data_IF_441901539437
#
_entry.id   IF_441901539437
#
_cell.length_a   1.000
_cell.length_b   1.000
_cell.length_c   1.000
_cell.angle_alpha   90.00
_cell.angle_beta   90.00
_cell.angle_gamma   90.00
#
_symmetry.space_group_name_H-M   'P 1'
#
loop_
_entity.id
_entity.type
_entity.pdbx_description
1 polymer ?
#
# COMPACT_ATOMS: atom_id res chain seq x y z
N UNK A 1 -8.71 27.04 -15.03
CA UNK A 1 -8.78 26.99 -13.67
C UNK A 1 -7.41 26.37 -13.30
N UNK A 2 -6.74 27.51 -12.13
CA UNK A 2 -5.13 27.13 -12.24
C UNK A 2 -5.36 26.17 -10.63
N UNK A 3 -5.24 25.05 -10.90
CA UNK A 3 -5.05 24.23 -9.47
C UNK A 3 -4.10 24.19 -8.78
N UNK A 4 -2.87 24.42 -9.13
CA UNK A 4 -1.77 24.61 -7.65
C UNK A 4 -1.92 26.14 -7.25
N UNK A 5 -2.30 26.89 -8.05
CA UNK A 5 -2.92 28.64 -6.96
C UNK A 5 -3.61 27.91 -5.99
N UNK A 6 -4.92 27.14 -6.42
CA UNK A 6 -6.03 27.05 -5.35
C UNK A 6 -5.26 26.03 -4.50
N UNK A 7 -4.67 24.74 -4.75
CA UNK A 7 -4.31 24.54 -3.64
C UNK A 7 -3.20 24.98 -2.63
N UNK A 8 -1.84 25.54 -2.91
CA UNK A 8 -1.24 26.35 -2.47
C UNK A 8 -1.94 27.30 -0.95
N UNK A 9 -2.86 28.10 -2.00
CA UNK A 9 -4.00 29.57 -1.44
C UNK A 9 -4.59 28.52 -0.16
N UNK A 10 -5.33 27.62 -0.17
CA UNK A 10 -6.02 26.90 0.30
C UNK A 10 -5.22 26.23 1.56
N UNK A 11 -4.90 24.90 0.67
CA UNK A 11 -4.27 23.77 1.94
C UNK A 11 -2.86 24.21 2.67
N UNK A 12 -2.02 25.00 1.19
CA UNK A 12 -0.89 25.04 1.38
C UNK A 12 -0.56 25.65 2.42
N UNK A 13 -1.36 27.42 3.11
CA UNK A 13 -0.60 27.84 3.65
C UNK A 13 -1.58 27.44 5.09
N UNK A 14 -2.39 25.91 5.32
CA UNK A 14 -2.65 25.03 6.39
C UNK A 14 -1.50 24.37 7.05
N UNK A 15 -0.62 23.60 5.46
CA UNK A 15 0.39 23.18 5.97
C UNK A 15 1.35 23.64 6.67
N UNK A 16 1.72 24.87 5.81
CA UNK A 16 2.93 25.49 6.62
C UNK A 16 2.99 26.02 7.46
N UNK A 17 1.77 26.61 8.41
CA UNK A 17 1.85 26.14 10.27
C UNK A 17 2.45 25.28 10.63
N UNK A 18 2.40 24.05 10.51
CA UNK A 18 3.11 23.02 10.76
C UNK A 18 4.27 22.71 10.13
N UNK A 19 5.00 23.29 9.40
CA UNK A 19 6.54 23.10 8.79
C UNK A 19 6.74 22.47 7.84
N UNK A 20 5.25 22.22 6.56
CA UNK A 20 5.48 21.85 5.41
C UNK A 20 5.66 22.91 4.30
N UNK A 21 6.49 22.15 3.42
CA UNK A 21 6.92 22.90 2.43
C UNK A 21 6.36 22.25 0.85
N UNK A 22 5.47 22.99 0.21
CA UNK A 22 5.44 22.32 -1.10
C UNK A 22 6.76 22.30 -1.99
N UNK A 23 7.06 21.11 -2.68
CA UNK A 23 8.43 20.69 -3.25
C UNK A 23 8.10 20.88 -4.76
N UNK A 24 6.61 20.66 -5.57
CA UNK A 24 6.13 20.55 -6.71
C UNK A 24 5.26 19.49 -7.20
N UNK A 25 5.34 19.79 -8.63
CA UNK A 25 3.85 19.02 -8.95
C UNK A 25 4.39 17.76 -9.39
N UNK A 26 4.64 16.39 -9.20
CA UNK A 26 5.09 15.17 -10.08
C UNK A 26 4.11 14.83 -11.52
N UNK A 27 4.90 14.35 -12.22
CA UNK A 27 3.96 13.72 -13.28
C UNK A 27 2.49 14.67 -13.59
N UNK A 28 2.65 15.83 -13.38
CA UNK A 28 1.40 15.98 -13.54
C UNK A 28 0.15 16.12 -13.30
N UNK A 29 0.19 15.12 -12.57
CA UNK A 29 -0.98 14.90 -11.47
C UNK A 29 -1.03 15.01 -9.90
N UNK A 30 0.49 15.11 -9.73
CA UNK A 30 0.60 14.93 -7.77
C UNK A 30 0.93 15.98 -7.55
N UNK A 31 0.02 17.16 -6.26
CA UNK A 31 1.30 18.20 -5.80
C UNK A 31 1.69 17.52 -4.58
N UNK A 32 2.63 17.77 -4.10
CA UNK A 32 3.38 17.34 -2.94
C UNK A 32 4.09 18.37 -1.32
N UNK A 33 3.88 18.11 -0.55
CA UNK A 33 3.79 18.87 0.57
C UNK A 33 4.49 18.21 1.69
N UNK A 34 6.02 18.69 1.74
CA UNK A 34 6.77 17.54 3.01
C UNK A 34 7.46 18.19 4.06
N UNK A 35 7.37 17.81 4.97
CA UNK A 35 8.14 18.13 6.14
C UNK A 35 8.70 17.27 6.57
N UNK A 36 10.00 17.40 7.89
CA UNK A 36 11.18 16.31 8.18
C UNK A 36 10.70 17.16 9.75
N UNK A 37 10.56 15.76 10.43
CA UNK A 37 10.49 16.01 11.84
C UNK A 37 11.27 14.53 12.21
N UNK A 38 12.90 15.10 13.32
CA UNK A 38 13.08 13.74 13.98
C UNK A 38 13.79 12.77 12.88
N UNK A 39 14.64 13.03 11.49
CA UNK A 39 14.33 12.12 10.82
C UNK A 39 14.03 11.64 10.16
N UNK A 40 12.10 11.76 10.20
CA UNK A 40 11.30 11.47 9.46
C UNK A 40 10.62 12.24 8.97
N UNK A 41 10.56 11.34 7.28
CA UNK A 41 10.08 12.14 6.19
C UNK A 41 8.53 12.04 6.26
N UNK A 42 7.76 13.29 5.98
CA UNK A 42 6.27 13.42 6.41
C UNK A 42 6.01 13.85 4.77
N UNK A 43 4.71 13.31 4.28
CA UNK A 43 4.66 13.79 3.02
C UNK A 43 2.74 13.89 2.82
N UNK A 44 2.37 15.33 2.03
CA UNK A 44 1.08 15.40 1.96
C UNK A 44 0.53 15.48 0.39
N UNK A 45 -0.06 14.62 -0.08
CA UNK A 45 -0.09 14.48 -1.39
C UNK A 45 -1.62 14.97 -2.17
N UNK A 46 -1.60 15.80 -2.92
CA UNK A 46 -3.55 15.81 -3.65
C UNK A 46 -2.89 15.35 -5.03
N UNK A 47 -3.24 13.70 -5.29
CA UNK A 47 -3.79 13.74 -6.42
C UNK A 47 -4.62 12.98 -7.58
N UNK A 48 -4.32 13.76 -8.38
CA UNK A 48 -5.41 13.72 -9.26
C UNK A 48 -5.12 11.95 -10.02
N UNK A 49 -6.73 11.57 -10.19
CA UNK A 49 -6.84 10.35 -10.79
C UNK A 49 -5.70 9.92 -12.22
N UNK A 50 -6.03 10.75 -13.03
CA UNK A 50 -5.01 10.97 -14.16
C UNK A 50 -4.96 12.46 -14.77
N UNK A 51 -4.35 12.57 -15.90
CA UNK A 51 -4.09 14.19 -17.22
C UNK A 51 -5.68 14.51 -17.27
N UNK A 52 -6.42 13.69 -17.21
CA UNK A 52 -7.71 13.65 -18.25
C UNK A 52 -8.90 14.11 -17.36
N UNK A 53 -8.91 12.54 -15.92
CA UNK A 53 -9.85 13.11 -15.31
C UNK A 53 -9.79 13.57 -14.28
N UNK A 54 -11.54 14.53 -13.71
CA UNK A 54 -10.85 15.55 -12.61
C UNK A 54 -11.67 15.21 -11.46
N UNK A 55 -10.81 14.14 -11.03
CA UNK A 55 -10.57 13.33 -9.63
C UNK A 55 -9.53 13.65 -8.94
N UNK A 56 -9.96 13.59 -7.67
CA UNK A 56 -8.76 14.36 -7.09
C UNK A 56 -8.98 13.61 -5.54
N UNK A 57 -7.31 12.91 -4.73
CA UNK A 57 -7.94 12.26 -3.91
C UNK A 57 -6.24 13.26 -2.65
N UNK A 58 -6.67 13.27 -1.46
CA UNK A 58 -5.75 13.20 -0.47
C UNK A 58 -5.02 11.85 0.36
N UNK A 59 -3.72 12.24 0.63
CA UNK A 59 -2.88 10.98 0.83
C UNK A 59 -2.26 11.52 2.09
N UNK A 60 -2.09 11.03 2.47
CA UNK A 60 -0.67 11.20 4.22
C UNK A 60 0.23 10.21 3.99
N UNK A 61 1.57 10.29 4.16
CA UNK A 61 2.43 9.27 4.28
C UNK A 61 3.57 9.68 5.07
N UNK A 62 4.47 8.96 5.76
CA UNK A 62 5.44 8.90 6.73
C UNK A 62 6.52 7.97 6.36
N UNK A 63 7.78 8.45 6.49
CA UNK A 63 8.76 7.08 6.25
C UNK A 63 8.93 6.67 7.71
N UNK A 64 8.27 6.87 8.46
CA UNK A 64 8.11 5.74 9.81
C UNK A 64 8.12 4.60 9.34
N UNK A 65 8.63 3.36 9.90
CA UNK A 65 8.28 2.00 9.58
C UNK A 65 6.97 1.65 10.36
N UNK A 66 6.79 1.04 9.32
CA UNK A 66 5.17 0.60 9.94
C UNK A 66 3.93 0.87 9.91
N UNK A 67 4.12 2.39 9.22
CA UNK A 67 2.93 2.97 8.84
C UNK A 67 2.39 2.90 7.63
N UNK A 68 1.18 2.49 7.04
CA UNK A 68 0.67 2.76 5.94
C UNK A 68 0.45 4.22 5.04
N UNK A 69 0.02 4.32 4.17
CA UNK A 69 -0.56 5.52 3.93
C UNK A 69 -1.80 5.57 4.53
N UNK A 70 -2.44 7.02 4.78
CA UNK A 70 -3.55 7.28 4.80
C UNK A 70 -4.32 8.24 4.05
N UNK A 71 -5.49 7.78 3.94
CA UNK A 71 -6.90 8.68 3.20
C UNK A 71 -7.74 8.54 3.88
N UNK A 72 -8.80 9.57 3.30
CA UNK A 72 -9.94 10.00 3.94
C UNK A 72 -11.23 8.85 4.72
N UNK A 73 -10.96 7.80 4.13
CA UNK A 73 -12.26 6.42 4.18
C UNK A 73 -11.42 5.51 5.07
N UNK A 74 -10.17 5.76 5.26
CA UNK A 74 -9.09 5.32 6.52
C UNK A 74 -9.57 5.79 7.67
N UNK A 75 -9.88 7.17 7.78
CA UNK A 75 -10.01 7.90 9.16
C UNK A 75 -11.43 7.76 9.16
N UNK A 76 -12.85 8.31 8.05
CA UNK A 76 -14.00 8.28 8.42
C UNK A 76 -14.54 7.14 7.65
N UNK A 77 -15.26 6.52 8.18
CA UNK A 77 -15.90 5.02 7.59
C UNK A 77 -17.28 5.37 6.86
N UNK A 78 -17.62 6.87 7.24
CA UNK A 78 -18.59 7.23 6.09
C UNK A 78 -17.94 7.54 4.49
N UNK A 79 -16.64 7.64 4.44
CA UNK A 79 -16.03 7.84 3.23
C UNK A 79 -15.07 6.55 2.56
N UNK A 80 -15.25 5.29 3.51
CA UNK A 80 -14.63 3.98 3.04
C UNK A 80 -14.84 3.21 1.68
N UNK A 81 -15.87 3.78 1.08
CA UNK A 81 -15.98 3.45 -0.34
C UNK A 81 -15.88 4.70 -1.44
N UNK A 82 -15.13 5.67 -0.89
CA UNK A 82 -15.02 6.85 -1.82
C UNK A 82 -12.76 6.95 -1.56
N UNK A 83 -12.51 6.71 -2.59
CA UNK A 83 -11.15 7.24 -3.08
C UNK A 83 -11.00 8.44 -3.92
N UNK A 84 -11.78 8.87 -4.43
CA UNK A 84 -11.55 10.01 -5.20
C UNK A 84 -12.93 11.06 -5.22
N UNK A 85 -12.62 12.27 -5.32
CA UNK A 85 -13.64 13.73 -5.31
C UNK A 85 -14.00 14.19 -6.76
N UNK A 86 -14.75 14.16 -6.85
CA UNK A 86 -14.91 14.75 -8.73
C UNK A 86 -15.00 16.78 -8.76
N UNK A 87 -14.82 16.84 -8.99
CA UNK A 87 -14.54 18.86 -9.50
C UNK A 87 -14.03 19.10 -11.17
N UNK A 88 -14.98 18.94 -11.79
CA UNK A 88 -14.51 19.35 -13.01
C UNK A 88 -14.58 21.08 -13.18
N UNK A 89 -15.35 21.93 -12.30
CA UNK A 89 -15.36 23.25 -12.33
C UNK A 89 -14.14 23.92 -11.22
N UNK A 90 -13.77 25.23 -11.70
CA UNK A 90 -13.09 25.86 -10.28
C UNK A 90 -13.96 25.86 -9.25
N UNK A 91 -14.93 26.15 -9.21
CA UNK A 91 -16.07 26.08 -7.79
C UNK A 91 -15.99 24.63 -7.44
N UNK A 92 -16.11 23.83 -7.73
CA UNK A 92 -15.84 22.50 -7.43
C UNK A 92 -14.65 21.96 -6.36
N UNK A 93 -13.71 22.61 -7.28
CA UNK A 93 -12.11 22.21 -7.35
C UNK A 93 -11.94 22.86 -5.54
N UNK A 94 -12.48 24.42 -5.47
CA UNK A 94 -12.22 25.08 -4.33
C UNK A 94 -12.96 24.08 -3.57
N UNK A 95 -14.24 23.58 -3.28
CA UNK A 95 -15.35 22.65 -2.78
C UNK A 95 -14.05 21.60 -1.93
N UNK A 96 -13.63 20.70 -2.99
CA UNK A 96 -12.86 19.68 -2.74
C UNK A 96 -11.84 20.01 -1.95
N UNK A 97 -11.01 20.97 -2.21
CA UNK A 97 -9.73 21.62 -1.94
C UNK A 97 -10.06 22.13 -0.18
N UNK A 98 -11.15 23.01 -0.07
CA UNK A 98 -11.62 23.06 1.22
C UNK A 98 -11.98 22.02 2.23
N UNK A 99 -12.86 20.87 1.50
CA UNK A 99 -12.71 20.12 2.53
C UNK A 99 -11.87 18.80 2.85
N UNK A 100 -10.80 19.27 2.09
CA UNK A 100 -9.55 18.65 2.15
C UNK A 100 -8.59 19.21 3.49
N UNK A 101 -8.85 20.55 3.29
CA UNK A 101 -8.27 21.29 4.16
C UNK A 101 -8.95 21.02 5.44
N UNK A 102 -10.06 21.13 5.90
CA UNK A 102 -11.12 20.77 6.96
C UNK A 102 -10.79 19.80 7.45
N UNK A 103 -10.57 18.38 6.52
CA UNK A 103 -10.19 17.38 6.95
C UNK A 103 -8.39 17.30 8.00
N UNK A 104 -7.57 17.90 7.35
CA UNK A 104 -6.43 17.65 7.48
C UNK A 104 -6.12 18.63 8.88
N UNK A 105 -7.19 20.04 9.04
CA UNK A 105 -7.16 20.34 10.56
C UNK A 105 -7.80 19.87 11.76
N UNK A 106 -8.96 18.96 10.83
CA UNK A 106 -9.37 18.41 12.30
C UNK A 106 -8.80 16.27 12.65
N UNK A 107 -8.25 16.21 11.57
CA UNK A 107 -7.30 14.81 11.84
C UNK A 107 -6.31 14.26 11.38
N UNK A 108 -6.36 15.11 10.25
CA UNK A 108 -5.24 14.89 9.51
C UNK A 108 -3.50 15.59 10.07
N UNK A 109 -3.57 15.93 11.19
CA UNK A 109 -2.24 16.84 11.97
C UNK A 109 -1.91 15.90 13.00
N UNK A 110 -3.26 15.49 13.75
CA UNK A 110 -2.97 14.47 15.04
C UNK A 110 -2.15 12.94 14.42
N UNK A 111 -3.01 12.89 13.38
CA UNK A 111 -2.81 11.60 12.56
C UNK A 111 -1.03 11.08 12.10
N UNK A 112 -0.44 12.64 11.30
CA UNK A 112 0.81 12.96 11.19
C UNK A 112 1.57 12.55 12.24
N UNK A 113 1.80 13.27 13.06
CA UNK A 113 1.57 13.02 14.43
C UNK A 113 1.97 11.77 15.30
N UNK A 114 0.85 11.32 14.82
CA UNK A 114 0.69 10.03 15.48
C UNK A 114 2.31 9.09 14.34
N UNK A 115 2.00 9.26 13.16
CA UNK A 115 2.73 8.77 12.11
C UNK A 115 4.22 8.91 12.35
N UNK A 116 4.86 9.92 13.27
CA UNK A 116 5.90 9.85 13.55
C UNK A 116 6.39 8.34 14.25
N UNK A 117 6.00 7.77 15.23
CA UNK A 117 6.66 6.66 15.77
C UNK A 117 6.59 5.33 14.86
N UNK A 118 7.30 4.94 14.66
CA UNK A 118 7.58 3.45 14.23
C UNK A 118 6.58 2.51 15.13
N UNK A 119 5.74 2.18 13.84
CA UNK A 119 5.19 1.15 14.48
C UNK A 119 4.79 -0.23 14.18
N UNK A 120 4.77 -1.26 15.11
CA UNK A 120 5.55 -2.62 14.80
C UNK A 120 4.87 -3.00 13.50
N UNK A 121 6.11 -3.08 12.51
CA UNK A 121 5.98 -3.83 10.93
C UNK A 121 5.01 -4.68 11.17
N UNK A 122 3.68 -4.19 10.46
CA UNK A 122 2.81 -5.02 9.76
C UNK A 122 3.59 -6.17 8.91
N UNK A 123 3.64 -7.44 10.19
CA UNK A 123 3.99 -8.73 9.96
C UNK A 123 5.64 -8.78 9.22
N UNK A 124 6.11 -7.93 8.34
CA UNK A 124 7.41 -7.90 7.25
C UNK A 124 8.24 -7.72 8.21
N UNK A 125 8.81 -7.64 9.40
CA UNK A 125 10.06 -7.39 10.48
C UNK A 125 10.97 -7.67 9.62
N UNK A 126 12.38 -6.79 10.52
CA UNK A 126 13.67 -6.94 9.98
C UNK A 126 13.83 -8.41 9.71
N UNK A 127 13.50 -9.29 11.13
CA UNK A 127 14.05 -10.67 11.06
C UNK A 127 13.36 -11.77 10.28
N UNK A 128 12.16 -11.19 9.57
CA UNK A 128 11.15 -11.56 8.49
C UNK A 128 11.55 -11.29 7.11
N UNK A 129 12.36 -10.73 6.94
CA UNK A 129 12.89 -10.21 5.91
C UNK A 129 13.91 -11.01 5.55
N UNK A 130 15.05 -10.73 6.81
CA UNK A 130 16.01 -11.50 6.61
C UNK A 130 15.74 -13.34 6.21
N UNK A 131 14.95 -13.90 6.92
CA UNK A 131 14.61 -15.15 6.93
C UNK A 131 13.92 -15.30 5.33
N UNK A 132 13.09 -14.61 5.19
CA UNK A 132 12.85 -14.78 3.71
C UNK A 132 13.90 -14.82 2.43
N UNK A 133 14.63 -13.67 3.30
CA UNK A 133 16.12 -13.80 2.08
C UNK A 133 16.67 -14.70 1.96
N UNK A 134 17.21 -15.32 2.86
CA UNK A 134 17.98 -16.55 2.71
C UNK A 134 17.34 -17.72 2.00
N UNK A 135 15.96 -17.79 3.20
CA UNK A 135 15.18 -19.41 2.51
C UNK A 135 14.02 -19.21 1.88
N UNK A 136 13.84 -17.91 0.76
CA UNK A 136 12.64 -17.97 -0.37
C UNK A 136 12.60 -19.37 -1.01
N UNK A 137 13.67 -19.69 -1.34
CA UNK A 137 13.97 -20.79 -3.01
C UNK A 137 13.41 -22.31 -1.70
N UNK A 138 13.76 -22.37 -0.64
CA UNK A 138 13.35 -22.84 0.46
C UNK A 138 11.55 -23.37 0.29
N UNK A 139 11.29 -21.98 0.99
CA UNK A 139 9.98 -21.75 1.09
C UNK A 139 9.47 -22.21 0.04
N UNK A 140 9.91 -21.84 -1.52
CA UNK A 140 8.82 -21.97 -2.70
C UNK A 140 8.69 -23.61 -3.20
N UNK A 141 9.88 -24.49 -2.67
CA UNK A 141 10.02 -25.61 -2.86
C UNK A 141 8.68 -26.66 -1.84
N UNK A 142 8.94 -25.82 -0.66
CA UNK A 142 8.31 -26.64 0.13
C UNK A 142 6.43 -26.52 0.11
N UNK A 143 6.27 -24.68 -0.22
CA UNK A 143 4.71 -24.55 -0.53
C UNK A 143 4.10 -25.34 -1.55
N UNK A 144 5.05 -25.03 -2.93
CA UNK A 144 4.50 -25.82 -4.24
C UNK A 144 4.86 -27.34 -4.59
N UNK A 145 5.04 -27.90 -3.48
CA UNK A 145 5.55 -29.65 -3.24
C UNK A 145 3.96 -29.51 -2.23
N UNK A 146 3.09 -28.84 -1.67
CA UNK A 146 2.37 -29.25 -1.16
C UNK A 146 0.71 -28.74 -1.82
N UNK A 147 0.95 -27.26 -1.85
CA UNK A 147 -0.15 -26.82 -3.13
C UNK A 147 -0.23 -26.75 -4.78
N UNK A 148 0.40 -26.87 -5.06
CA UNK A 148 1.03 -27.41 -6.75
C UNK A 148 0.87 -26.36 -7.16
N UNK A 149 1.17 -25.24 -7.54
CA UNK A 149 0.67 -23.80 -8.03
C UNK A 149 1.67 -23.35 -8.75
N UNK A 150 2.81 -23.49 -8.82
CA UNK A 150 3.27 -23.34 -10.30
C UNK A 150 3.54 -23.73 -11.22
N UNK A 151 2.99 -25.47 -11.20
CA UNK A 151 2.82 -25.94 -12.40
C UNK A 151 1.08 -26.04 -13.22
N UNK A 152 0.46 -25.05 -12.18
CA UNK A 152 -0.83 -25.07 -12.16
C UNK A 152 -1.22 -23.79 -13.28
N UNK A 153 -1.11 -24.32 -14.72
CA UNK A 153 -1.93 -23.14 -15.71
C UNK A 153 -1.03 -22.18 -15.59
N UNK A 154 -1.68 -21.27 -16.62
CA UNK A 154 -1.48 -19.68 -16.67
C UNK A 154 -0.95 -19.17 -15.60
N UNK A 155 0.10 -18.06 -15.46
CA UNK A 155 0.06 -17.34 -14.30
C UNK A 155 -1.29 -16.44 -13.98
N UNK A 156 -2.02 -15.76 -14.60
CA UNK A 156 -3.37 -15.66 -13.85
C UNK A 156 -3.96 -16.99 -12.79
N UNK A 157 -4.23 -18.19 -13.43
CA UNK A 157 -4.65 -19.13 -12.88
C UNK A 157 -3.81 -19.48 -11.41
N UNK A 158 -2.17 -19.22 -11.57
CA UNK A 158 -1.50 -19.45 -10.54
C UNK A 158 -1.75 -18.67 -9.51
N UNK A 159 -1.68 -17.35 -9.89
CA UNK A 159 -2.17 -16.37 -9.13
C UNK A 159 -3.62 -16.25 -7.98
N UNK A 160 -4.47 -17.10 -9.09
CA UNK A 160 -5.72 -17.06 -8.08
C UNK A 160 -5.56 -18.29 -7.40
N UNK A 161 -5.03 -19.60 -7.46
CA UNK A 161 -4.73 -20.55 -6.80
C UNK A 161 -3.94 -20.10 -5.47
N UNK A 162 -3.18 -19.10 -5.20
CA UNK A 162 -2.23 -18.45 -4.03
C UNK A 162 -3.97 -17.90 -3.17
N UNK A 163 -4.68 -16.93 -4.11
CA UNK A 163 -6.17 -16.50 -2.97
C UNK A 163 -7.05 -17.85 -2.59
N UNK A 164 -7.10 -18.89 -3.22
CA UNK A 164 -7.75 -19.68 -3.19
C UNK A 164 -6.87 -20.73 -1.50
N UNK A 165 -5.65 -20.90 -1.57
CA UNK A 165 -5.10 -21.21 -0.26
C UNK A 165 -5.10 -20.26 0.26
N UNK A 166 -4.80 -18.96 0.40
CA UNK A 166 -5.28 -18.34 1.67
C UNK A 166 -6.56 -17.97 1.97
N UNK A 167 -7.39 -18.19 1.25
CA UNK A 167 -9.21 -18.38 1.72
C UNK A 167 -9.27 -19.36 2.71
N UNK A 168 -8.77 -20.79 1.73
CA UNK A 168 -8.68 -22.19 2.60
C UNK A 168 -8.06 -22.08 4.31
N UNK A 169 -7.14 -21.03 4.06
CA UNK A 169 -6.49 -21.34 5.33
C UNK A 169 -6.67 -20.12 6.42
N UNK A 170 -7.95 -19.44 6.09
CA UNK A 170 -8.32 -18.03 6.25
C UNK A 170 -8.81 -18.36 7.81
N UNK A 171 -9.22 -19.19 8.08
CA UNK A 171 -9.66 -19.31 9.91
C UNK A 171 -8.75 -20.10 10.39
N UNK A 172 -8.03 -19.35 11.48
CA UNK A 172 -7.09 -19.25 12.39
C UNK A 172 -7.54 -18.86 14.34
N UNK A 173 -7.19 -20.31 14.89
CA UNK A 173 -7.62 -19.67 16.06
C UNK A 173 -6.70 -18.78 16.60
N UNK A 174 -6.83 -17.73 17.38
CA UNK A 174 -6.00 -16.75 18.08
C UNK A 174 -5.01 -17.59 18.89
N UNK A 175 -4.41 -18.26 18.74
CA UNK A 175 -2.61 -19.03 19.45
C UNK A 175 -1.72 -18.67 19.10
N UNK A 176 -1.13 -17.95 19.68
CA UNK A 176 0.58 -18.03 19.39
C UNK A 176 1.15 -19.20 18.71
N UNK A 177 0.53 -20.27 18.79
CA UNK A 177 1.58 -21.81 17.64
C UNK A 177 0.44 -21.58 16.33
N UNK A 178 -0.87 -21.23 16.48
CA UNK A 178 -1.71 -20.85 15.06
C UNK A 178 -1.16 -19.50 14.46
N UNK A 179 -0.73 -18.73 14.95
CA UNK A 179 -0.49 -17.28 14.54
C UNK A 179 0.96 -17.57 13.51
N UNK A 180 1.85 -18.54 14.36
CA UNK A 180 3.61 -19.07 13.76
C UNK A 180 2.83 -19.58 12.41
N UNK A 181 1.73 -20.80 12.33
CA UNK A 181 1.78 -21.66 11.19
C UNK A 181 1.31 -20.59 10.47
N UNK A 182 0.21 -19.72 10.27
CA UNK A 182 -0.19 -18.43 9.42
C UNK A 182 1.19 -17.79 9.24
N UNK A 183 2.34 -17.63 9.66
CA UNK A 183 3.10 -16.56 9.27
C UNK A 183 4.00 -17.01 8.42
N UNK A 184 4.44 -18.77 8.90
CA UNK A 184 5.31 -19.53 7.67
C UNK A 184 3.87 -19.28 6.42
N UNK A 185 2.89 -19.66 6.53
CA UNK A 185 2.18 -19.97 5.45
C UNK A 185 2.38 -19.05 4.28
N UNK A 186 2.07 -17.48 5.00
CA UNK A 186 2.51 -15.95 4.65
C UNK A 186 3.74 -15.97 3.63
N UNK A 187 4.69 -16.39 4.04
CA UNK A 187 6.23 -16.28 3.69
C UNK A 187 6.36 -17.31 2.58
N UNK A 188 5.69 -18.69 2.96
CA UNK A 188 5.50 -19.40 1.78
C UNK A 188 4.71 -19.05 0.44
N UNK A 189 3.41 -18.12 0.38
CA UNK A 189 3.02 -17.97 -0.32
C UNK A 189 3.58 -16.83 -1.31
N UNK A 190 4.36 -15.60 -0.29
CA UNK A 190 4.94 -14.82 -1.12
C UNK A 190 6.13 -15.09 -1.74
N UNK A 191 7.03 -16.04 -1.16
CA UNK A 191 7.84 -16.59 -1.89
C UNK A 191 7.36 -17.34 -2.83
N UNK A 192 6.04 -18.29 -3.23
CA UNK A 192 5.59 -18.79 -4.78
C UNK A 192 5.25 -16.97 -5.54
N UNK A 193 4.66 -16.32 -5.18
CA UNK A 193 4.35 -15.04 -5.52
C UNK A 193 5.03 -14.70 -6.47
N UNK A 194 6.93 -14.64 -6.00
CA UNK A 194 8.08 -13.95 -6.10
C UNK A 194 8.56 -14.63 -6.95
N UNK A 195 8.22 -15.89 -7.03
CA UNK A 195 8.76 -16.77 -7.94
C UNK A 195 8.25 -16.59 -9.72
N UNK A 196 6.47 -16.52 -9.21
CA UNK A 196 5.89 -16.43 -10.26
C UNK A 196 6.25 -15.19 -11.13
N UNK A 197 6.22 -14.11 -10.45
CA UNK A 197 6.51 -13.07 -10.84
C UNK A 197 7.96 -12.83 -11.50
N UNK A 198 9.11 -13.34 -11.21
CA UNK A 198 10.81 -13.34 -11.66
C UNK A 198 10.81 -14.48 -12.74
N UNK A 199 10.17 -15.62 -13.14
CA UNK A 199 9.57 -16.27 -14.03
C UNK A 199 9.34 -15.59 -15.56
N UNK A 200 8.08 -14.91 -14.84
CA UNK A 200 6.94 -14.24 -16.11
C UNK A 200 7.30 -13.45 -16.62
N UNK A 201 7.95 -12.11 -15.73
CA UNK A 201 8.16 -10.75 -16.12
C UNK A 201 9.80 -10.38 -15.04
N UNK A 202 10.68 -11.36 -15.52
CA UNK A 202 12.43 -11.28 -15.02
C UNK A 202 12.57 -9.80 -13.94
N UNK A 203 11.82 -10.30 -13.29
CA UNK A 203 11.92 -8.74 -11.98
C UNK A 203 13.21 -9.15 -11.34
N UNK A 204 13.27 -8.26 -10.55
CA UNK A 204 14.91 -8.70 -9.71
C UNK A 204 14.00 -7.79 -8.07
N UNK A 205 14.57 -8.71 -6.84
CA UNK A 205 13.94 -9.02 -5.37
C UNK A 205 14.97 -8.03 -5.23
N UNK A 206 14.26 -6.81 -4.37
CA UNK A 206 15.50 -5.89 -3.61
C UNK A 206 14.69 -6.40 -2.12
N UNK A 207 15.31 -6.44 -1.39
CA UNK A 207 15.19 -7.69 0.26
C UNK A 207 15.92 -6.15 1.09
N UNK A 208 16.62 -4.69 0.82
CA UNK A 208 17.43 -4.05 1.69
C UNK A 208 16.36 -2.69 1.81
N UNK A 209 15.52 -2.32 1.39
CA UNK A 209 14.67 -1.55 1.17
C UNK A 209 13.64 -1.53 2.48
N UNK A 210 12.54 -0.47 2.40
CA UNK A 210 11.54 -0.29 3.57
C UNK A 210 10.46 -1.89 3.44
N UNK A 211 10.20 -2.16 2.56
CA UNK A 211 9.57 -3.89 2.16
C UNK A 211 10.30 -4.60 1.07
N UNK A 212 10.12 -5.77 0.85
CA UNK A 212 10.58 -6.52 0.24
C UNK A 212 10.20 -6.25 -0.91
N UNK A 213 11.05 -6.06 -2.09
CA UNK A 213 9.89 -5.38 -3.41
C UNK A 213 10.43 -6.27 -4.58
N UNK A 214 9.54 -6.17 -5.48
CA UNK A 214 10.05 -7.01 -7.12
C UNK A 214 10.20 -5.66 -7.78
N UNK A 215 11.28 -5.47 -8.59
CA UNK A 215 11.72 -4.30 -9.52
C UNK A 215 11.48 -5.36 -10.58
N UNK A 216 10.01 -4.75 -11.82
CA UNK A 216 10.08 -5.48 -12.77
C UNK A 216 10.03 -4.11 -14.11
N UNK A 217 11.20 -4.74 -15.16
CA UNK A 217 12.13 -3.67 -16.13
C UNK A 217 10.56 -2.82 -16.92
N UNK A 218 9.34 -3.33 -16.97
CA UNK A 218 8.74 -3.09 -17.56
C UNK A 218 7.67 -1.98 -16.76
N UNK A 219 7.69 -1.98 -16.02
CA UNK A 219 6.82 -1.17 -14.99
C UNK A 219 6.91 -0.38 -13.83
N UNK A 220 6.57 0.86 -13.93
CA UNK A 220 6.75 1.59 -12.35
C UNK A 220 6.65 1.00 -11.28
N UNK A 221 5.08 0.46 -11.05
CA UNK A 221 4.68 0.22 -9.96
C UNK A 221 5.85 -1.16 -9.37
N UNK A 222 6.44 -1.22 -8.26
CA UNK A 222 7.13 -2.67 -7.54
C UNK A 222 6.01 -3.21 -7.17
N UNK A 223 5.96 -4.63 -6.89
CA UNK A 223 5.46 -5.56 -6.70
C UNK A 223 5.92 -5.38 -4.52
N UNK A 224 4.67 -5.37 -3.99
CA UNK A 224 5.28 -6.08 -2.21
C UNK A 224 4.62 -7.67 -1.90
N UNK A 225 5.59 -8.58 -2.24
CA UNK A 225 5.36 -10.25 -2.12
C UNK A 225 4.43 -10.38 -1.02
N UNK A 226 5.16 -10.03 0.05
CA UNK A 226 4.86 -10.48 1.87
C UNK A 226 3.98 -9.40 1.80
N UNK A 227 3.54 -8.22 1.28
CA UNK A 227 2.63 -7.83 1.93
C UNK A 227 0.89 -7.61 1.20
N UNK A 228 1.07 -8.02 -0.96
CA UNK A 228 0.18 -8.56 -1.10
C UNK A 228 -0.38 -9.86 -0.68
N UNK A 229 0.32 -10.70 -0.14
CA UNK A 229 0.13 -12.10 0.45
C UNK A 229 -0.68 -11.65 2.01
N UNK A 230 -0.12 -10.84 2.75
CA UNK A 230 -0.75 -10.29 3.88
C UNK A 230 -2.28 -9.72 4.24
N UNK A 231 -2.21 -8.81 3.41
CA UNK A 231 -3.16 -7.93 3.07
C UNK A 231 -4.42 -9.17 2.19
N UNK A 232 -4.07 -9.87 1.49
CA UNK A 232 -5.54 -10.90 1.02
C UNK A 232 -5.94 -11.65 1.84
N UNK A 233 -4.68 -12.18 2.81
CA UNK A 233 -5.09 -13.05 3.97
C UNK A 233 -6.01 -12.14 5.04
N UNK A 234 -5.45 -11.29 5.30
CA UNK A 234 -6.49 -10.25 6.25
C UNK A 234 -7.59 -10.14 5.96
N UNK A 235 -8.28 -9.44 4.56
CA UNK A 235 -9.54 -9.81 4.37
C UNK A 235 -10.16 -10.70 4.03
N UNK A 236 -9.41 -12.05 3.66
CA UNK A 236 -9.98 -13.35 3.96
C UNK A 236 -10.37 -13.90 5.22
N UNK A 237 -9.53 -13.70 6.50
CA UNK A 237 -10.16 -14.10 7.43
C UNK A 237 -11.06 -12.84 7.98
N UNK A 238 -11.20 -11.86 7.61
CA UNK A 238 -12.76 -10.79 7.65
C UNK A 238 -14.17 -11.67 6.94
N UNK A 239 -14.02 -12.51 6.28
CA UNK A 239 -14.73 -13.00 5.67
C UNK A 239 -15.05 -11.94 4.27
N UNK A 240 -13.87 -11.12 3.79
CA UNK A 240 -14.51 -10.41 2.70
C UNK A 240 -13.49 -10.86 1.24
N UNK A 241 -14.06 -11.69 1.03
CA UNK A 241 -13.66 -12.60 -0.22
C UNK A 241 -14.01 -11.37 -1.68
N UNK A 242 -12.65 -10.73 -2.01
CA UNK A 242 -12.88 -10.88 -3.36
C UNK A 242 -11.80 -11.61 -4.06
N UNK A 243 -12.67 -12.02 -5.14
CA UNK A 243 -12.25 -12.57 -6.53
C UNK A 243 -10.71 -12.30 -6.95
N UNK A 244 -9.53 -13.09 -6.99
CA UNK A 244 -8.28 -12.22 -7.36
C UNK A 244 -7.91 -11.07 -7.13
N UNK A 245 -7.60 -10.95 -5.15
CA UNK A 245 -7.08 -9.85 -4.72
C UNK A 245 -5.82 -9.77 -4.89
N UNK A 246 -4.84 -10.67 -4.75
CA UNK A 246 -3.25 -10.80 -5.31
C UNK A 246 -2.96 -10.32 -6.64
N UNK A 247 -4.05 -11.13 -7.44
CA UNK A 247 -3.76 -10.79 -8.64
C UNK A 247 -3.69 -8.72 -8.77
N UNK A 248 -4.50 -8.50 -8.43
CA UNK A 248 -5.21 -6.99 -8.61
C UNK A 248 -4.06 -6.25 -8.21
N UNK A 249 -3.44 -6.52 -6.72
CA UNK A 249 -2.13 -6.00 -6.19
C UNK A 249 -0.91 -6.29 -6.93
N UNK A 250 -1.12 -7.35 -8.19
CA UNK A 250 0.40 -7.56 -8.97
C UNK A 250 0.23 -6.67 -10.26
N UNK A 251 -0.65 -6.91 -10.59
CA UNK A 251 -1.10 -5.88 -11.74
C UNK A 251 -0.34 -4.50 -12.39
#
# INVERSE_FOLDING_TARGET
MNKTRIIKEILGKTLEKKGFKYIGKEKGIIWTFVRNVNDVKEEVYIQQHSIFESEYKLIMWSSAKGNSVKEIGNVLPEYSDNEYWCAETEKEFIEVISFFDKFIKEFGFELLDEMLTEKTDSFETPERKLYFKAHHKELVKKYDAIYHILDNGSREEQLKHIDEVLWENREAEDTPEKNEEIYDLWLGMASILTEIIIREEGGEVSYDTWKVEINRPQRVLKVWPIDAVVQAWLRYHNNERKVDFVWAMCR
#
